data_IF_708914773213
#
_entry.id   IF_708914773213
#
_cell.length_a   1.000
_cell.length_b   1.000
_cell.length_c   1.000
_cell.angle_alpha   90.00
_cell.angle_beta   90.00
_cell.angle_gamma   90.00
#
_symmetry.space_group_name_H-M   'P 1'
#
loop_
_entity.id
_entity.type
_entity.pdbx_description
1 polymer ?
#
# COMPACT_ATOMS: atom_id res chain seq x y z
N UNK A 1 10.66 -33.69 -7.44
CA UNK A 1 11.73 -32.79 -6.41
C UNK A 1 12.48 -31.43 -6.40
N UNK A 2 13.06 -31.60 -7.60
CA UNK A 2 13.81 -30.28 -8.00
C UNK A 2 13.01 -29.28 -8.71
N UNK A 3 11.68 -29.48 -9.54
CA UNK A 3 10.77 -28.30 -9.74
C UNK A 3 9.89 -27.56 -8.35
N UNK A 4 10.28 -28.26 -7.65
CA UNK A 4 9.03 -28.06 -5.94
C UNK A 4 10.36 -27.17 -5.14
N UNK A 5 11.48 -27.43 -5.52
CA UNK A 5 12.74 -26.88 -4.42
C UNK A 5 13.00 -25.53 -5.56
N UNK A 6 13.13 -25.33 -7.07
CA UNK A 6 13.10 -24.21 -7.20
C UNK A 6 12.08 -23.38 -7.52
N UNK A 7 11.37 -23.70 -7.24
CA UNK A 7 10.02 -22.53 -6.79
C UNK A 7 9.72 -22.33 -5.40
N UNK A 8 10.23 -23.36 -4.97
CA UNK A 8 10.47 -22.32 -3.38
C UNK A 8 11.37 -21.43 -3.02
N UNK A 9 12.71 -21.41 -4.05
CA UNK A 9 14.00 -20.63 -4.11
C UNK A 9 13.09 -18.98 -4.45
N UNK A 10 12.36 -19.70 -5.78
CA UNK A 10 11.74 -17.81 -6.57
C UNK A 10 11.19 -17.77 -5.57
N UNK A 11 10.25 -18.20 -4.62
CA UNK A 11 9.07 -18.02 -3.96
C UNK A 11 9.82 -16.87 -2.62
N UNK A 12 10.93 -17.42 -2.12
CA UNK A 12 11.55 -16.81 -1.50
C UNK A 12 12.47 -15.55 -1.86
N UNK A 13 12.74 -15.74 -2.58
CA UNK A 13 13.55 -14.59 -3.72
C UNK A 13 12.60 -13.02 -3.68
N UNK A 14 11.06 -13.59 -4.79
CA UNK A 14 10.14 -12.35 -4.96
C UNK A 14 9.67 -11.95 -3.43
N UNK A 15 9.27 -12.88 -2.62
CA UNK A 15 8.90 -12.36 -1.26
C UNK A 15 9.97 -11.11 -0.24
N UNK A 16 11.03 -11.61 -0.72
CA UNK A 16 12.57 -10.87 0.05
C UNK A 16 12.18 -9.62 -0.74
N UNK A 17 12.63 -9.31 -2.44
CA UNK A 17 12.20 -8.37 -3.35
C UNK A 17 11.02 -7.71 -3.05
N UNK A 18 9.93 -8.08 -2.78
CA UNK A 18 8.14 -7.74 -2.59
C UNK A 18 7.91 -6.61 -1.22
N UNK A 19 8.85 -7.46 -0.23
CA UNK A 19 9.42 -6.74 1.19
C UNK A 19 10.06 -5.47 1.22
N UNK A 20 11.07 -5.45 0.44
CA UNK A 20 11.81 -4.19 0.15
C UNK A 20 11.03 -3.61 -0.30
N UNK A 21 10.85 -3.51 -1.40
CA UNK A 21 9.96 -2.80 -2.43
C UNK A 21 8.33 -1.99 -1.72
N UNK A 22 8.16 -2.71 -0.74
CA UNK A 22 7.01 -2.24 -0.20
C UNK A 22 7.55 -1.29 0.71
N UNK A 23 8.75 -1.57 1.90
CA UNK A 23 9.41 -0.37 2.74
C UNK A 23 9.38 0.60 2.08
N UNK A 24 9.98 0.65 0.95
CA UNK A 24 10.34 1.83 -0.10
C UNK A 24 9.29 2.55 -0.04
N UNK A 25 8.22 1.77 -0.60
CA UNK A 25 6.76 2.39 -0.92
C UNK A 25 6.08 3.20 0.06
N UNK A 26 6.31 2.34 1.30
CA UNK A 26 5.74 2.92 2.38
C UNK A 26 6.52 4.07 2.92
N UNK A 27 8.01 4.14 3.11
CA UNK A 27 8.34 5.22 3.16
C UNK A 27 7.98 6.17 2.51
N UNK A 28 8.11 6.31 1.06
CA UNK A 28 8.11 7.56 0.30
C UNK A 28 6.05 7.79 0.78
N UNK A 29 5.14 7.07 0.95
CA UNK A 29 3.75 7.05 1.48
C UNK A 29 3.88 8.27 2.52
N UNK A 30 4.35 7.76 3.23
CA UNK A 30 4.56 8.96 4.89
C UNK A 30 4.92 9.97 4.76
N UNK A 31 5.77 10.36 3.55
CA UNK A 31 6.03 11.89 2.82
C UNK A 31 5.01 12.78 2.65
N UNK A 32 3.84 12.18 2.11
CA UNK A 32 2.55 12.91 2.16
C UNK A 32 2.01 13.38 3.77
N UNK A 33 1.50 14.62 3.82
CA UNK A 33 1.15 15.83 4.42
C UNK A 33 -0.14 15.00 5.11
N UNK A 34 -0.74 14.48 4.03
CA UNK A 34 -2.08 13.53 4.30
C UNK A 34 -2.37 11.66 4.23
N UNK A 35 -0.71 11.88 5.08
CA UNK A 35 -0.87 10.49 5.38
C UNK A 35 0.16 10.05 6.49
N UNK A 36 -0.14 9.51 7.29
CA UNK A 36 1.05 8.55 8.23
C UNK A 36 0.92 7.31 8.29
N UNK A 37 2.07 6.81 8.19
CA UNK A 37 2.28 4.83 8.26
C UNK A 37 2.89 4.72 9.49
N UNK A 38 2.01 3.75 10.16
CA UNK A 38 2.79 3.54 11.25
C UNK A 38 2.96 1.93 10.83
N UNK A 39 4.18 1.59 11.52
CA UNK A 39 5.36 -0.24 11.42
C UNK A 39 4.30 -0.60 12.95
N UNK A 40 4.37 -1.73 12.76
CA UNK A 40 4.48 -2.47 13.34
C UNK A 40 5.64 -3.39 13.61
N UNK A 41 6.65 -3.37 14.81
CA UNK A 41 7.90 -3.88 14.90
C UNK A 41 8.31 -5.63 14.67
N UNK A 42 6.75 -6.14 14.68
CA UNK A 42 6.62 -7.73 14.07
C UNK A 42 7.05 -8.09 12.95
N UNK A 43 7.49 -7.50 11.64
CA UNK A 43 7.37 -7.80 9.97
C UNK A 43 5.60 -8.23 10.11
N UNK A 44 4.41 -7.73 10.37
CA UNK A 44 3.29 -7.94 10.33
C UNK A 44 2.95 -7.67 8.78
N UNK A 45 2.41 -8.05 7.84
CA UNK A 45 2.37 -7.38 6.22
C UNK A 45 0.91 -6.58 6.57
N UNK A 46 0.60 -6.52 7.36
CA UNK A 46 -1.02 -5.34 8.01
C UNK A 46 -0.25 -4.46 7.82
N UNK A 47 -0.61 -3.30 7.38
CA UNK A 47 0.38 -1.84 8.00
C UNK A 47 -1.01 -0.78 8.15
N UNK A 48 -0.85 -0.08 9.16
CA UNK A 48 -2.20 0.75 9.77
C UNK A 48 -1.64 2.25 8.85
N UNK A 49 -2.50 2.88 8.66
CA UNK A 49 -1.91 3.84 7.56
C UNK A 49 -3.53 4.47 8.33
N UNK A 50 -2.74 5.98 9.04
CA UNK A 50 -3.88 7.24 9.43
C UNK A 50 -3.98 8.02 8.01
N UNK A 51 -5.12 8.30 7.68
CA UNK A 51 -5.09 9.22 6.84
C UNK A 51 -6.32 10.99 7.03
N UNK A 52 -5.99 11.53 6.68
CA UNK A 52 -5.89 12.84 7.18
C UNK A 52 -7.99 13.24 7.40
N UNK A 53 -8.41 13.69 8.06
CA UNK A 53 -9.89 13.92 8.37
C UNK A 53 -10.27 14.69 7.08
N UNK A 54 -9.49 15.91 6.10
CA UNK A 54 -10.09 16.49 5.35
C UNK A 54 -10.09 15.99 3.74
N UNK A 55 -9.77 14.34 3.71
CA UNK A 55 -9.16 13.18 2.63
C UNK A 55 -11.20 12.52 2.88
N UNK A 56 -11.86 12.50 1.65
CA UNK A 56 -12.95 11.23 1.66
C UNK A 56 -12.81 9.93 1.05
N UNK A 57 -12.47 9.38 2.01
CA UNK A 57 -12.26 7.75 1.70
C UNK A 57 -12.73 6.91 0.82
N UNK A 58 -13.85 7.26 0.53
CA UNK A 58 -15.12 7.14 -0.62
C UNK A 58 -14.39 7.38 -2.22
N UNK A 59 -13.88 8.63 -2.16
CA UNK A 59 -12.94 9.13 -3.37
C UNK A 59 -11.94 8.60 -3.52
N UNK A 60 -11.15 8.33 -1.91
CA UNK A 60 -9.67 7.76 -2.45
C UNK A 60 -10.02 6.28 -2.70
N UNK A 61 -11.39 5.52 -2.27
CA UNK A 61 -10.96 4.10 -2.95
C UNK A 61 -11.61 3.90 -4.25
N UNK A 62 -12.54 5.18 -4.92
CA UNK A 62 -12.64 4.89 -6.29
C UNK A 62 -11.65 5.43 -7.49
N UNK A 63 -10.36 6.19 -6.94
CA UNK A 63 -9.83 6.81 -7.20
C UNK A 63 -8.17 5.93 -8.03
N UNK A 64 -7.88 5.16 -6.29
CA UNK A 64 -7.13 3.93 -6.50
C UNK A 64 -7.45 2.68 -7.03
N UNK A 65 -8.98 2.02 -6.84
CA UNK A 65 -10.15 1.03 -7.92
C UNK A 65 -9.78 1.18 -8.93
N UNK A 66 -10.31 2.40 -9.64
CA UNK A 66 -9.97 2.62 -11.01
C UNK A 66 -8.60 2.41 -11.63
N UNK A 67 -7.54 2.40 -10.79
CA UNK A 67 -6.18 1.96 -11.52
C UNK A 67 -5.87 0.64 -10.94
N UNK A 68 -6.62 -0.32 -10.81
CA UNK A 68 -6.41 -1.56 -10.02
C UNK A 68 -5.37 -1.46 -8.81
N UNK A 69 -5.76 -0.54 -7.78
CA UNK A 69 -5.14 -0.66 -6.25
C UNK A 69 -6.54 -0.51 -5.52
N UNK A 70 -6.21 -1.64 -4.57
CA UNK A 70 -7.65 -1.93 -3.65
C UNK A 70 -6.78 -1.45 -2.13
N UNK A 71 -7.62 -0.75 -1.95
CA UNK A 71 -7.99 -0.71 -0.03
C UNK A 71 -9.18 -1.00 0.62
N UNK A 72 -9.23 -1.48 2.06
CA UNK A 72 -10.10 -1.65 2.79
C UNK A 72 -10.79 -0.05 3.50
N UNK A 73 -11.54 0.51 2.98
CA UNK A 73 -12.29 1.91 3.54
C UNK A 73 -13.14 1.47 5.30
N UNK A 74 -13.38 0.28 5.38
CA UNK A 74 -14.17 -0.24 6.57
C UNK A 74 -13.08 0.12 7.71
N UNK A 75 -12.66 1.33 8.03
CA UNK A 75 -12.55 1.98 9.33
C UNK A 75 -12.62 2.31 10.43
N UNK A 76 -14.08 2.10 10.90
CA UNK A 76 -15.03 2.49 12.04
C UNK A 76 -14.72 3.74 11.89
N UNK A 77 -14.26 4.40 12.65
CA UNK A 77 -14.19 6.04 13.18
C UNK A 77 -12.99 6.61 13.20
N UNK A 78 -12.15 6.06 13.03
CA UNK A 78 -10.51 6.48 13.09
C UNK A 78 -9.92 6.98 12.12
N UNK A 79 -10.22 6.57 10.94
CA UNK A 79 -10.14 7.10 9.35
C UNK A 79 -8.30 5.97 9.23
N UNK A 80 -8.15 5.58 9.93
CA UNK A 80 -6.77 4.17 9.96
C UNK A 80 -7.18 2.87 9.29
N UNK A 81 -6.30 3.31 7.74
CA UNK A 81 -6.62 2.23 6.80
C UNK A 81 -5.45 1.06 7.58
N UNK A 82 -6.12 -0.27 6.63
CA UNK A 82 -5.23 -1.32 7.21
C UNK A 82 -4.80 -1.54 5.88
N UNK A 83 -3.23 -1.57 5.36
CA UNK A 83 -2.82 -1.71 3.83
C UNK A 83 -2.07 -3.11 4.21
N UNK A 84 -2.27 -4.14 3.06
CA UNK A 84 -1.59 -5.36 2.75
C UNK A 84 -1.02 -5.00 0.94
N UNK A 85 0.08 -5.48 1.29
CA UNK A 85 0.95 -5.44 0.51
C UNK A 85 1.55 -7.20 -0.03
N UNK A 86 1.08 -7.35 -1.12
CA UNK A 86 1.18 -8.47 -1.85
C UNK A 86 2.26 -9.12 -2.76
N UNK A 87 2.75 -9.88 -3.06
CA UNK A 87 3.60 -10.33 -3.90
C UNK A 87 3.52 -9.41 -5.63
N UNK A 88 2.38 -8.97 -6.06
CA UNK A 88 1.81 -8.34 -7.02
C UNK A 88 2.48 -7.05 -7.29
N UNK A 89 2.72 -6.36 -6.34
CA UNK A 89 3.61 -5.08 -5.95
C UNK A 89 4.76 -4.97 -7.22
N UNK A 90 5.38 -6.31 -7.51
CA UNK A 90 6.39 -6.36 -8.27
C UNK A 90 6.23 -5.81 -9.68
N UNK A 91 4.56 -6.41 -9.51
CA UNK A 91 4.57 -5.82 -11.35
C UNK A 91 4.30 -4.16 -11.53
N UNK A 92 4.60 -3.24 -10.62
CA UNK A 92 4.51 -1.93 -11.01
C UNK A 92 5.64 -1.22 -10.37
N UNK A 93 6.06 -0.26 -10.76
CA UNK A 93 7.22 0.55 -9.89
C UNK A 93 6.99 1.25 -9.19
N UNK A 94 7.26 1.66 -7.83
CA UNK A 94 7.35 2.34 -6.65
C UNK A 94 6.70 3.88 -7.29
N UNK A 95 7.60 4.31 -8.47
CA UNK A 95 7.01 5.77 -8.78
C UNK A 95 5.92 5.48 -9.37
N UNK A 96 5.68 4.73 -10.30
CA UNK A 96 4.20 4.39 -10.44
C UNK A 96 3.18 4.46 -9.08
N UNK A 97 3.35 3.42 -8.27
CA UNK A 97 2.21 3.40 -7.55
C UNK A 97 2.15 4.75 -6.63
N UNK A 98 3.16 5.39 -6.12
CA UNK A 98 3.17 7.03 -5.61
C UNK A 98 2.48 7.87 -6.27
N UNK A 99 2.26 7.99 -7.68
CA UNK A 99 1.83 9.08 -9.04
C UNK A 99 0.11 8.84 -8.37
N UNK A 100 -0.10 7.15 -8.67
CA UNK A 100 -1.19 6.62 -8.29
C UNK A 100 -2.02 7.06 -7.02
N UNK A 101 -1.40 7.47 -5.64
CA UNK A 101 -1.36 7.53 -4.35
C UNK A 101 -1.40 9.18 -4.35
N UNK A 102 -0.96 10.00 -4.62
CA UNK A 102 -0.87 11.02 -5.24
C UNK A 102 -2.02 11.65 -5.80
N UNK A 103 -1.97 11.44 -6.40
CA UNK A 103 -3.32 11.95 -7.92
C UNK A 103 -5.02 11.17 -7.25
N UNK A 104 -4.88 10.30 -6.34
CA UNK A 104 -5.96 9.65 -5.94
C UNK A 104 -6.25 10.40 -4.40
N UNK A 105 -5.28 10.85 -3.65
CA UNK A 105 -5.29 11.59 -2.25
C UNK A 105 -6.22 13.30 -2.85
N UNK A 106 -5.22 13.60 -3.55
CA UNK A 106 -5.58 15.59 -4.62
C UNK A 106 -7.13 14.90 -4.95
N UNK A 107 -7.72 13.93 -5.69
CA UNK A 107 -8.70 14.39 -5.99
C UNK A 107 -9.95 13.32 -4.86
N UNK A 108 -9.34 12.94 -3.78
CA UNK A 108 -10.18 12.69 -2.67
C UNK A 108 -10.53 14.03 -1.57
N UNK A 109 -9.24 15.37 -1.72
CA UNK A 109 -9.64 16.65 -0.72
C UNK A 109 -10.96 16.62 -0.65
N UNK A 110 -11.55 17.37 0.29
CA UNK A 110 -12.67 18.27 0.09
C UNK A 110 -12.33 19.38 0.65
N UNK A 111 -13.30 19.74 -1.07
CA UNK A 111 -13.23 21.57 -0.89
C UNK A 111 -13.92 22.06 0.29
#
# INVERSE_FOLDING_TARGET
AALALNGLETFQTDAELANEKSAELLESLDEFADISVKRYRDGSNIIPVEIDQDIDLAKLYESLRSQNVFINIDTGSEKILHLTVNLSILRRSNNELLRIFATAIEDARSI
#
